data_IF_778120782743
#
_entry.id   IF_778120782743
#
_cell.length_a   1.000
_cell.length_b   1.000
_cell.length_c   1.000
_cell.angle_alpha   90.00
_cell.angle_beta   90.00
_cell.angle_gamma   90.00
#
_symmetry.space_group_name_H-M   'P 1'
#
loop_
_entity.id
_entity.type
_entity.pdbx_description
1 polymer ?
#
# COMPACT_ATOMS: atom_id res chain seq x y z
N UNK A 1 24.97 -33.73 -32.53
CA UNK A 1 24.33 -33.74 -31.94
C UNK A 1 23.24 -32.24 -31.70
N UNK A 2 22.01 -32.52 -31.81
CA UNK A 2 21.56 -31.02 -31.59
C UNK A 2 21.48 -31.28 -30.56
N UNK A 3 21.48 -29.81 -29.58
CA UNK A 3 20.90 -29.68 -28.16
C UNK A 3 20.03 -29.13 -27.63
N UNK A 4 18.93 -30.29 -27.36
CA UNK A 4 17.68 -29.93 -26.63
C UNK A 4 17.78 -28.67 -26.27
N UNK A 5 16.73 -27.37 -26.92
CA UNK A 5 16.71 -26.31 -26.00
C UNK A 5 15.50 -26.30 -25.15
N UNK A 6 15.46 -25.74 -24.13
CA UNK A 6 13.86 -26.17 -23.27
C UNK A 6 13.24 -25.53 -23.74
N UNK A 7 11.79 -25.87 -24.20
CA UNK A 7 10.97 -25.86 -24.63
C UNK A 7 10.20 -25.07 -22.95
N UNK A 8 9.62 -24.36 -23.60
CA UNK A 8 8.93 -22.88 -22.24
C UNK A 8 7.90 -23.20 -22.30
N UNK A 9 7.40 -24.33 -21.55
CA UNK A 9 5.92 -25.03 -21.50
C UNK A 9 5.11 -23.60 -21.69
N UNK A 10 4.10 -23.19 -22.21
CA UNK A 10 2.90 -22.29 -22.40
C UNK A 10 2.25 -22.40 -21.20
N UNK A 11 2.32 -21.79 -19.96
CA UNK A 11 1.62 -22.34 -18.64
C UNK A 11 0.08 -21.84 -18.82
N UNK A 12 0.02 -21.01 -19.36
CA UNK A 12 -1.07 -19.99 -19.75
C UNK A 12 -2.35 -20.82 -19.60
N UNK A 13 -2.31 -21.54 -20.24
CA UNK A 13 -3.98 -22.31 -20.74
C UNK A 13 -4.35 -23.55 -19.64
N UNK A 14 -4.13 -23.99 -18.55
CA UNK A 14 -4.35 -24.81 -17.25
C UNK A 14 -4.34 -24.20 -16.23
N UNK A 15 -3.62 -23.03 -15.68
CA UNK A 15 -3.87 -22.42 -14.04
C UNK A 15 -4.14 -21.35 -14.52
N UNK A 16 -5.35 -21.34 -13.53
CA UNK A 16 -6.31 -20.13 -13.07
C UNK A 16 -5.31 -19.56 -12.44
N UNK A 17 -4.33 -18.37 -12.63
CA UNK A 17 -3.41 -17.92 -12.25
C UNK A 17 -4.06 -16.61 -11.23
N UNK A 18 -5.20 -16.08 -12.02
CA UNK A 18 -5.78 -14.66 -11.16
C UNK A 18 -7.11 -15.42 -10.72
N UNK A 19 -7.44 -14.87 -9.97
CA UNK A 19 -9.08 -15.50 -9.03
C UNK A 19 -10.30 -14.62 -9.42
N UNK A 20 -10.96 -14.96 -10.59
CA UNK A 20 -12.08 -14.10 -10.28
C UNK A 20 -12.63 -13.64 -9.57
N UNK A 21 -12.38 -13.97 -8.10
CA UNK A 21 -13.38 -13.04 -6.93
C UNK A 21 -12.20 -11.97 -6.67
N UNK A 22 -10.97 -11.90 -6.95
CA UNK A 22 -10.37 -10.94 -6.80
C UNK A 22 -8.77 -11.22 -6.57
N UNK A 23 -7.71 -10.60 -6.76
CA UNK A 23 -6.30 -11.07 -6.26
C UNK A 23 -5.75 -12.58 -7.02
N UNK A 24 -4.77 -13.08 -6.97
CA UNK A 24 -3.85 -14.27 -6.81
C UNK A 24 -4.75 -15.25 -6.27
N UNK A 25 -4.54 -16.68 -6.78
CA UNK A 25 -4.77 -17.82 -6.61
C UNK A 25 -3.47 -18.41 -5.57
N UNK A 26 -3.57 -19.87 -5.56
CA UNK A 26 -2.72 -20.35 -5.11
C UNK A 26 -1.59 -20.71 -5.81
N UNK A 27 -1.98 -21.05 -6.79
CA UNK A 27 -1.14 -21.46 -7.71
C UNK A 27 -0.52 -20.27 -8.67
N UNK A 28 -1.45 -18.94 -8.66
CA UNK A 28 -1.07 -17.60 -9.35
C UNK A 28 0.43 -17.35 -8.33
N UNK A 29 0.35 -17.34 -6.81
CA UNK A 29 1.55 -16.96 -5.85
C UNK A 29 2.66 -17.66 -5.97
N UNK A 30 2.27 -19.18 -6.68
CA UNK A 30 3.54 -20.25 -6.97
C UNK A 30 3.93 -19.84 -7.83
N UNK A 31 3.32 -19.58 -8.89
CA UNK A 31 3.77 -19.07 -10.06
C UNK A 31 4.86 -18.05 -9.97
N UNK A 32 4.39 -16.92 -9.50
CA UNK A 32 5.04 -15.66 -9.50
C UNK A 32 6.60 -16.19 -8.30
N UNK A 33 6.46 -17.20 -7.15
CA UNK A 33 7.28 -17.47 -6.77
C UNK A 33 8.45 -18.37 -7.67
N UNK A 34 7.95 -19.12 -8.70
CA UNK A 34 8.68 -19.73 -9.49
C UNK A 34 9.85 -18.59 -10.66
N UNK A 35 8.47 -17.87 -11.22
CA UNK A 35 9.36 -16.81 -12.06
C UNK A 35 9.88 -15.87 -11.49
N UNK A 36 9.76 -15.20 -10.66
CA UNK A 36 10.41 -14.24 -10.01
C UNK A 36 11.25 -14.35 -8.70
N UNK A 37 11.28 -15.03 -8.23
CA UNK A 37 11.21 -16.01 -7.00
C UNK A 37 10.62 -14.87 -5.58
N UNK A 38 9.32 -14.28 -5.87
CA UNK A 38 8.81 -13.43 -5.04
C UNK A 38 8.00 -14.25 -4.19
N UNK A 39 8.39 -14.14 -2.20
CA UNK A 39 7.19 -15.27 -1.95
C UNK A 39 5.99 -14.40 -1.64
N UNK A 40 5.39 -13.91 -2.44
CA UNK A 40 4.01 -13.10 -2.44
C UNK A 40 3.15 -14.07 -1.01
N UNK A 41 3.01 -12.80 0.03
CA UNK A 41 2.00 -13.60 0.84
C UNK A 41 0.48 -13.43 0.60
N UNK A 42 -0.31 -14.66 0.97
CA UNK A 42 -1.55 -14.12 0.83
C UNK A 42 -2.26 -12.56 1.21
N UNK A 43 -3.36 -11.96 0.57
CA UNK A 43 -4.14 -10.99 1.16
C UNK A 43 -4.16 -10.99 2.76
N UNK A 44 -4.74 -9.71 3.37
CA UNK A 44 -4.43 -9.97 4.66
C UNK A 44 -6.24 -9.66 5.23
N UNK A 45 -6.94 -11.30 5.55
CA UNK A 45 -8.46 -11.16 5.69
C UNK A 45 -8.73 -10.73 6.73
N UNK A 46 -9.92 -10.15 7.02
CA UNK A 46 -10.17 -9.55 8.58
C UNK A 46 -9.79 -8.77 9.08
N UNK A 47 -9.66 -8.42 10.11
CA UNK A 47 -9.02 -7.46 11.33
C UNK A 47 -7.33 -7.34 11.15
N UNK A 48 -6.90 -6.26 11.31
CA UNK A 48 -5.00 -5.81 11.31
C UNK A 48 -4.84 -5.77 12.46
N UNK A 49 -4.97 -6.70 13.71
CA UNK A 49 -4.72 -6.39 14.89
C UNK A 49 -3.17 -6.79 15.22
N UNK A 50 -2.22 -7.52 14.13
CA UNK A 50 -0.68 -7.06 14.35
C UNK A 50 -0.02 -6.15 13.46
N UNK A 51 1.03 -5.80 14.29
CA UNK A 51 1.86 -4.13 13.40
C UNK A 51 2.02 -4.64 12.03
N UNK A 52 2.64 -5.88 11.70
CA UNK A 52 2.94 -6.63 10.18
C UNK A 52 1.29 -6.76 9.69
N UNK A 53 0.08 -6.58 10.01
CA UNK A 53 -1.04 -6.94 9.04
C UNK A 53 -1.73 -5.92 8.67
N UNK A 54 -1.70 -4.27 9.95
CA UNK A 54 -1.40 -3.04 9.60
C UNK A 54 -1.01 -2.32 8.64
N UNK A 55 0.27 -3.27 8.86
CA UNK A 55 1.62 -2.07 7.55
C UNK A 55 1.24 -2.99 6.03
N UNK A 56 0.95 -4.08 6.18
CA UNK A 56 0.75 -4.84 4.34
C UNK A 56 -0.49 -4.27 4.12
N UNK A 57 -1.66 -4.54 5.10
CA UNK A 57 -3.39 -3.90 4.36
C UNK A 57 -2.93 -2.11 4.59
N UNK A 58 -2.82 -1.87 5.75
CA UNK A 58 -2.57 -0.27 4.94
C UNK A 58 -1.46 0.32 3.58
N UNK A 59 -0.95 -0.49 3.65
CA UNK A 59 -0.05 -0.17 2.46
C UNK A 59 -0.44 -0.57 0.69
N UNK A 60 -1.19 -1.70 1.33
CA UNK A 60 -2.08 -2.61 0.05
C UNK A 60 -2.86 -0.82 -0.01
N UNK A 61 -3.58 -0.61 0.83
CA UNK A 61 -4.93 -0.05 0.55
C UNK A 61 -4.64 1.67 -0.04
N UNK A 62 -3.78 2.17 0.87
CA UNK A 62 -3.01 3.55 0.14
C UNK A 62 -2.75 3.16 -1.28
N UNK A 63 -2.20 2.63 -1.79
CA UNK A 63 -1.35 2.64 -3.14
C UNK A 63 -2.44 2.23 -4.00
N UNK A 64 -3.87 1.66 -3.86
CA UNK A 64 -4.82 1.08 -4.88
C UNK A 64 -5.36 1.73 -4.64
N UNK A 65 -6.42 2.84 -3.75
CA UNK A 65 -7.40 3.01 -3.73
C UNK A 65 -7.24 4.92 -3.38
N UNK A 66 -5.71 5.05 -2.74
CA UNK A 66 -5.90 6.51 -2.95
C UNK A 66 -6.04 7.37 -3.71
N UNK A 67 -4.99 6.89 -5.01
CA UNK A 67 -5.42 7.84 -6.25
C UNK A 67 -5.62 6.11 -7.47
N UNK A 68 -6.46 5.73 -7.54
CA UNK A 68 -7.15 4.54 -8.56
C UNK A 68 -6.78 5.22 -9.39
N UNK A 69 -6.43 4.28 -10.19
CA UNK A 69 -6.21 4.30 -12.02
C UNK A 69 -7.21 4.41 -12.70
N UNK A 70 -8.50 4.10 -12.30
CA UNK A 70 -9.77 3.40 -13.32
C UNK A 70 -10.61 3.94 -12.39
N UNK A 71 -12.22 3.31 -13.23
CA UNK A 71 -13.25 3.42 -12.10
C UNK A 71 -13.17 2.26 -11.50
N UNK A 72 -14.24 1.94 -10.35
CA UNK A 72 -14.61 0.72 -9.46
C UNK A 72 -15.38 -0.20 -10.20
N UNK A 73 -16.29 0.28 -11.53
CA UNK A 73 -16.96 -0.32 -11.97
C UNK A 73 -17.00 -0.32 -13.59
N UNK A 74 -17.39 -1.07 -14.15
CA UNK A 74 -17.53 -1.01 -15.87
C UNK A 74 -18.54 -0.78 -16.42
N UNK A 75 -18.48 -0.48 -17.53
CA UNK A 75 -19.38 0.03 -18.28
C UNK A 75 -20.79 -0.94 -17.84
N UNK A 76 -20.66 -1.92 -17.64
CA UNK A 76 -21.92 -2.39 -17.55
C UNK A 76 -22.49 -3.32 -15.78
N UNK A 77 -21.78 -1.86 -14.98
CA UNK A 77 -22.02 -2.23 -13.93
C UNK A 77 -21.10 -2.96 -12.78
N UNK A 78 -20.47 -3.56 -13.69
CA UNK A 78 -19.79 -5.01 -12.67
C UNK A 78 -18.50 -4.12 -12.20
N UNK A 79 -18.27 -4.79 -10.73
CA UNK A 79 -16.68 -4.43 -10.39
C UNK A 79 -15.71 -4.64 -11.14
N UNK A 80 -15.02 -3.71 -11.34
CA UNK A 80 -13.14 -3.73 -11.70
C UNK A 80 -12.45 -4.59 -11.17
N UNK A 81 -11.01 -5.02 -11.70
CA UNK A 81 -10.37 -6.06 -11.04
C UNK A 81 -10.12 -5.32 -10.40
N UNK A 82 -9.61 -4.06 -10.03
CA UNK A 82 -9.09 -2.96 -9.21
C UNK A 82 -10.28 -3.23 -7.72
N UNK A 83 -11.37 -3.48 -8.11
CA UNK A 83 -12.49 -3.04 -6.86
C UNK A 83 -12.50 -4.40 -6.20
N UNK A 84 -12.74 -5.51 -7.06
CA UNK A 84 -12.18 -6.80 -6.46
C UNK A 84 -10.87 -7.32 -6.05
N UNK A 85 -10.18 -6.08 -6.22
CA UNK A 85 -8.68 -6.55 -5.38
C UNK A 85 -9.01 -6.45 -3.65
N UNK A 86 -10.23 -5.42 -3.43
CA UNK A 86 -10.30 -4.87 -1.76
C UNK A 86 -11.06 -6.41 -1.40
N UNK A 87 -11.85 -7.14 -2.06
CA UNK A 87 -12.59 -8.35 -1.58
C UNK A 87 -11.20 -9.12 -1.08
N UNK A 88 -10.26 -9.49 -2.30
CA UNK A 88 -8.85 -10.18 -2.35
C UNK A 88 -8.45 -9.87 -0.35
N UNK A 89 -8.48 -8.42 0.45
CA UNK A 89 -7.96 -8.04 1.21
C UNK A 89 -8.81 -7.97 2.41
N UNK A 90 -10.25 -8.39 2.21
CA UNK A 90 -11.37 -8.42 3.23
C UNK A 90 -11.69 -7.00 3.16
N UNK A 91 -11.93 -6.03 2.69
CA UNK A 91 -12.42 -5.37 2.54
C UNK A 91 -13.51 -5.17 1.53
N UNK A 92 -14.64 -4.47 1.50
CA UNK A 92 -16.20 -4.67 0.65
C UNK A 92 -15.54 -3.86 -0.64
N UNK A 93 -16.18 -4.53 -1.58
CA UNK A 93 -15.85 -4.02 -2.80
C UNK A 93 -16.25 -2.68 -2.89
N UNK A 94 -16.00 -1.74 -3.54
CA UNK A 94 -15.85 -0.42 -4.01
C UNK A 94 -16.83 -0.12 -5.02
N UNK A 95 -18.30 0.72 -4.96
CA UNK A 95 -18.74 1.20 -6.15
C UNK A 95 -18.47 2.24 -7.13
N UNK A 96 -18.14 3.08 -6.17
CA UNK A 96 -17.71 4.41 -6.39
C UNK A 96 -16.50 4.83 -6.14
N UNK A 97 -15.97 6.53 -6.36
CA UNK A 97 -14.61 7.07 -5.93
C UNK A 97 -14.79 7.41 -5.04
N UNK A 98 -16.18 7.54 -3.82
CA UNK A 98 -16.15 7.66 -2.75
C UNK A 98 -15.53 6.43 -1.37
N UNK A 99 -16.22 4.68 -2.24
CA UNK A 99 -15.70 4.00 -1.39
C UNK A 99 -14.62 3.79 -2.00
N UNK A 100 -13.55 3.87 -3.02
CA UNK A 100 -12.15 3.74 -2.92
C UNK A 100 -11.70 4.97 -1.64
N UNK A 101 -12.33 6.41 -1.85
CA UNK A 101 -11.46 7.25 -0.95
C UNK A 101 -12.03 6.52 0.84
N UNK A 102 -12.88 6.14 0.98
CA UNK A 102 -13.06 5.34 2.09
C UNK A 102 -11.90 4.16 2.82
N UNK A 103 -11.75 3.53 2.01
CA UNK A 103 -10.75 2.32 1.97
C UNK A 103 -9.27 3.00 1.74
N UNK A 104 -9.37 3.99 1.04
CA UNK A 104 -7.42 4.96 1.34
C UNK A 104 -7.80 5.56 2.91
N UNK A 105 -8.52 6.13 3.12
CA UNK A 105 -8.72 6.73 4.43
C UNK A 105 -8.31 5.33 5.99
N UNK A 106 -9.09 4.35 4.82
CA UNK A 106 -8.65 3.36 6.35
C UNK A 106 -7.57 2.88 6.07
N UNK A 107 -7.16 2.74 5.17
CA UNK A 107 -5.19 2.71 4.75
C UNK A 107 -4.77 3.69 5.67
N UNK A 108 -4.29 4.65 5.26
CA UNK A 108 -4.16 5.63 6.52
C UNK A 108 -4.07 5.92 7.64
N UNK A 109 -5.18 5.44 8.44
CA UNK A 109 -5.06 5.60 9.45
C UNK A 109 -4.48 3.77 10.38
N UNK A 110 -4.51 2.98 9.19
CA UNK A 110 -3.93 1.70 9.53
C UNK A 110 -2.41 1.85 9.54
N UNK A 111 -1.86 2.54 8.67
CA UNK A 111 0.06 2.81 8.64
C UNK A 111 -0.03 4.14 9.52
N UNK A 112 -0.61 4.91 9.92
CA UNK A 112 -0.37 5.24 11.17
C UNK A 112 -0.49 4.88 12.91
N UNK A 113 -1.71 3.70 13.05
CA UNK A 113 -1.46 2.86 13.53
C UNK A 113 0.03 2.00 14.05
N UNK A 114 0.43 1.71 13.22
CA UNK A 114 1.69 0.77 12.51
C UNK A 114 2.80 1.84 13.61
N UNK A 115 3.31 3.08 12.76
CA UNK A 115 4.14 4.15 12.60
C UNK A 115 4.11 4.12 14.24
N UNK A 116 2.98 4.43 14.77
CA UNK A 116 2.90 4.77 16.45
C UNK A 116 3.04 3.71 16.98
N UNK A 117 2.65 2.23 17.11
CA UNK A 117 3.09 1.32 17.60
C UNK A 117 4.83 0.97 17.51
N UNK A 118 5.76 1.76 16.12
CA UNK A 118 6.79 1.57 15.95
C UNK A 118 7.33 2.15 16.71
N UNK A 119 7.12 3.56 16.91
CA UNK A 119 7.61 4.52 17.83
C UNK A 119 7.92 3.86 19.42
N UNK A 120 6.71 3.40 19.53
CA UNK A 120 6.29 2.90 21.22
C UNK A 120 7.43 1.87 21.28
N UNK A 121 7.72 0.63 20.32
CA UNK A 121 8.89 -0.06 20.76
C UNK A 121 10.07 0.18 20.16
N UNK A 122 10.20 1.20 19.45
CA UNK A 122 11.94 1.95 20.10
C UNK A 122 12.38 2.37 21.05
N UNK A 123 13.64 1.69 21.67
CA UNK A 123 14.34 2.42 22.63
C UNK A 123 14.80 3.72 22.83
N UNK A 124 14.30 3.80 23.98
CA UNK A 124 13.74 5.21 24.99
C UNK A 124 14.94 6.31 24.09
N UNK A 125 16.29 6.38 24.09
CA UNK A 125 17.63 6.40 23.21
C UNK A 125 17.06 6.89 22.03
N UNK A 126 16.75 6.18 21.26
CA UNK A 126 16.70 6.64 19.91
C UNK A 126 15.16 7.37 19.43
N UNK A 127 14.07 7.52 20.60
CA UNK A 127 12.97 8.70 20.59
C UNK A 127 13.36 9.67 21.22
N UNK A 128 14.08 10.16 21.86
CA UNK A 128 14.39 11.21 22.04
C UNK A 128 15.32 12.02 21.40
N UNK A 129 16.19 11.05 20.99
CA UNK A 129 17.16 12.19 19.57
C UNK A 129 16.13 12.41 18.44
N UNK A 130 15.17 11.52 17.48
CA UNK A 130 14.25 11.74 16.65
C UNK A 130 13.17 12.90 17.17
N UNK A 131 12.70 13.21 18.27
CA UNK A 131 12.30 14.31 19.06
C UNK A 131 12.94 15.63 19.00
N UNK A 132 14.27 15.45 19.63
CA UNK A 132 15.59 16.63 19.59
C UNK A 132 15.59 17.19 18.08
N UNK A 133 15.50 16.48 17.03
CA UNK A 133 16.25 16.66 15.79
C UNK A 133 14.84 17.65 15.18
N UNK A 134 13.17 17.14 15.62
CA UNK A 134 12.11 17.40 15.09
C UNK A 134 11.96 19.28 15.57
N UNK A 135 12.31 19.28 17.44
CA UNK A 135 12.25 20.56 17.68
C UNK A 135 13.02 21.07 16.92
N UNK A 136 14.55 20.89 16.73
CA UNK A 136 15.58 21.69 16.33
C UNK A 136 15.21 22.01 14.84
N UNK A 137 14.18 21.30 13.63
CA UNK A 137 13.87 21.66 12.26
C UNK A 137 13.00 22.53 11.87
N UNK A 138 12.06 22.55 13.69
CA UNK A 138 10.82 23.23 13.49
C UNK A 138 11.25 24.70 14.12
N UNK A 139 12.51 24.84 14.91
CA UNK A 139 13.06 26.23 15.56
C UNK A 139 13.49 26.67 14.22
N UNK A 140 14.34 25.92 13.28
CA UNK A 140 14.72 26.35 12.12
C UNK A 140 14.45 27.13 11.02
N UNK A 141 13.22 26.20 10.67
CA UNK A 141 11.93 27.02 9.79
C UNK A 141 11.17 28.28 10.18
N UNK A 142 11.13 28.63 11.86
CA UNK A 142 10.73 29.13 12.40
C UNK A 142 11.04 30.71 11.85
N UNK A 143 12.79 30.36 12.37
CA UNK A 143 13.73 31.63 12.44
C UNK A 143 13.72 31.79 10.21
N UNK A 144 13.94 30.95 9.68
CA UNK A 144 13.91 31.19 8.69
C UNK A 144 12.98 31.85 7.86
N UNK A 145 11.40 31.82 8.27
CA UNK A 145 10.28 32.42 7.71
C UNK A 145 10.01 33.71 8.64
N UNK A 146 10.60 34.10 9.89
CA UNK A 146 10.88 35.17 10.55
C UNK A 146 12.07 36.17 9.51
N UNK A 147 12.82 35.73 9.11
CA UNK A 147 13.83 36.82 8.21
C UNK A 147 13.65 36.76 6.67
N UNK A 148 12.55 35.95 6.42
CA UNK A 148 11.86 36.43 5.17
C UNK A 148 11.00 37.34 4.97
N UNK A 149 9.44 37.16 6.31
CA UNK A 149 9.48 38.16 6.21
C UNK A 149 9.65 39.66 6.49
N UNK A 150 10.94 39.98 7.28
CA UNK A 150 11.13 41.18 7.46
C UNK A 150 12.22 41.90 6.42
N UNK A 151 12.70 40.45 5.34
CA UNK A 151 13.31 41.14 4.12
C UNK A 151 12.32 41.58 3.31
N UNK A 152 11.42 40.89 3.24
CA UNK A 152 9.78 41.61 2.19
C UNK A 152 9.29 42.99 2.60
N UNK A 153 8.95 43.05 3.69
CA UNK A 153 8.57 44.47 4.84
C UNK A 153 9.84 45.65 4.64
N UNK A 154 11.20 45.46 4.36
CA UNK A 154 11.80 45.98 3.60
C UNK A 154 12.22 46.55 2.49
N UNK A 155 11.54 45.91 1.50
CA UNK A 155 11.37 46.08 -0.02
C UNK A 155 9.72 46.90 -0.61
N UNK A 156 9.66 47.35 0.49
CA UNK A 156 7.97 48.31 0.09
C UNK A 156 8.16 49.32 0.81
#
# INVERSE_FOLDING_TARGET
MPTRSPTRKSVTRTRRLKDPKGGLTAAGREWFHEKEGANLKPGVKGKADTPEKMRRKGSFLLRHFAHPRGPMVDDKGKPTRLALSARAWGEPVPKDSAGAKRLATKGTKLLERYHASQERSKPAAKRSGAKKTRTAVAARRATARKTTTRKRAKKS
#
